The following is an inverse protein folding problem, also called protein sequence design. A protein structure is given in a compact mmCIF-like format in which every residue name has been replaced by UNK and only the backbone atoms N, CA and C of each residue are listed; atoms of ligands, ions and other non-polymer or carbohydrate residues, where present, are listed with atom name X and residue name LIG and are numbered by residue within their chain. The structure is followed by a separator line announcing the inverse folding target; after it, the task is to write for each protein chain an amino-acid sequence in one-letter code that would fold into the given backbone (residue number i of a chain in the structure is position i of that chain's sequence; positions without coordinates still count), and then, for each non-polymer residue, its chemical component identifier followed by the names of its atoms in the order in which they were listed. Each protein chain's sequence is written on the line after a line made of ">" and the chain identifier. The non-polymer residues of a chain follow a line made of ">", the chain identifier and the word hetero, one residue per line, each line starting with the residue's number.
data_IF_663436937336
#
_entry.id   IF_663436937336
#
_cell.length_a   1.000
_cell.length_b   1.000
_cell.length_c   1.000
_cell.angle_alpha   90.00
_cell.angle_beta   90.00
_cell.angle_gamma   90.00
#
_symmetry.space_group_name_H-M   'P 1'
#
loop_
_entity.id
_entity.type
_entity.pdbx_description
1 polymer ?
#
# COMPACT_ATOMS: atom_id res chain seq x y z
N UNK A 1 -0.17 -7.45 5.58
CA UNK A 1 0.17 -6.33 5.88
C UNK A 1 -0.30 -5.20 6.65
N UNK A 2 -0.71 -5.00 7.75
CA UNK A 2 -1.83 -4.40 8.40
C UNK A 2 -1.77 -2.48 8.26
N UNK A 3 -0.68 -2.31 7.80
CA UNK A 3 0.10 -0.97 8.03
C UNK A 3 0.89 -0.58 7.35
N UNK A 4 1.44 0.76 6.52
CA UNK A 4 2.65 1.29 6.25
C UNK A 4 3.89 1.03 7.35
N UNK A 5 5.06 0.37 7.04
CA UNK A 5 6.33 0.48 7.99
C UNK A 5 7.69 0.15 7.39
N UNK A 6 8.56 -0.02 7.88
CA UNK A 6 9.94 -0.75 7.68
C UNK A 6 10.19 -2.04 8.76
N UNK A 7 10.78 -2.57 7.83
CA UNK A 7 11.42 -4.24 8.41
C UNK A 7 12.14 -4.07 9.44
N UNK A 8 12.22 -4.13 10.75
CA UNK A 8 13.45 -3.99 11.68
C UNK A 8 13.65 -5.46 11.75
N UNK A 9 13.27 -6.38 11.71
CA UNK A 9 13.68 -7.70 11.94
C UNK A 9 12.73 -8.99 10.59
N UNK A 10 14.16 -9.92 10.17
CA UNK A 10 13.28 -11.14 9.43
C UNK A 10 13.54 -10.75 8.10
N UNK A 11 13.12 -11.96 7.37
CA UNK A 11 13.34 -11.81 5.40
C UNK A 11 11.62 -12.70 5.36
N UNK A 12 11.21 -12.15 4.60
CA UNK A 12 9.80 -12.89 3.34
C UNK A 12 9.69 -12.08 2.07
N UNK A 13 8.94 -13.18 1.71
CA UNK A 13 8.34 -12.34 0.29
C UNK A 13 6.81 -12.03 0.50
N UNK A 14 6.38 -10.62 -0.24
CA UNK A 14 5.34 -10.07 -0.09
C UNK A 14 4.70 -9.78 -1.29
N UNK A 15 3.29 -10.04 -1.50
CA UNK A 15 2.43 -9.98 -2.62
C UNK A 15 2.20 -8.72 -2.59
N UNK A 16 2.20 -7.54 -3.48
CA UNK A 16 2.37 -6.20 -3.74
C UNK A 16 1.65 -5.90 -5.29
N UNK A 17 0.78 -7.22 -5.47
CA UNK A 17 0.28 -6.93 -6.85
C UNK A 17 -1.42 -6.25 -6.82
N UNK A 18 -1.91 -5.83 -5.39
CA UNK A 18 -3.22 -5.33 -4.74
C UNK A 18 -3.19 -4.27 -4.58
N UNK A 19 -1.74 -3.28 -4.81
CA UNK A 19 -1.49 -2.13 -4.73
C UNK A 19 -0.36 -0.97 -5.66
N UNK A 20 0.49 -1.80 -6.03
CA UNK A 20 1.18 -2.02 -7.19
C UNK A 20 1.07 -2.22 -8.95
N UNK A 21 -0.04 -3.06 -8.96
CA UNK A 21 -0.24 -3.66 -10.08
C UNK A 21 0.87 -5.03 -10.31
N UNK A 22 1.66 -4.86 -9.82
CA UNK A 22 2.78 -5.56 -10.02
C UNK A 22 2.68 -7.12 -9.49
N UNK A 23 2.87 -8.44 -10.36
CA UNK A 23 2.70 -9.40 -10.41
C UNK A 23 4.00 -10.28 -9.53
N UNK A 24 5.16 -9.73 -9.61
CA UNK A 24 6.61 -10.29 -8.70
C UNK A 24 6.33 -9.57 -7.44
N UNK A 25 6.47 -10.73 -6.43
CA UNK A 25 6.22 -10.21 -5.09
C UNK A 25 7.59 -9.55 -4.57
N UNK A 26 7.15 -8.78 -3.97
CA UNK A 26 8.59 -7.67 -3.46
C UNK A 26 9.59 -8.84 -1.85
N UNK A 27 10.59 -9.46 -2.18
CA UNK A 27 11.74 -9.92 -1.09
C UNK A 27 11.82 -8.79 -0.06
N UNK A 28 11.23 -8.64 0.84
CA UNK A 28 11.50 -7.90 2.18
C UNK A 28 11.99 -8.32 3.41
N UNK A 29 13.52 -7.58 3.33
CA UNK A 29 14.45 -7.98 4.61
C UNK A 29 14.63 -6.51 5.32
N UNK A 30 15.79 -6.40 6.20
CA UNK A 30 15.31 -5.19 7.29
C UNK A 30 15.90 -3.82 6.66
N UNK A 31 15.51 -2.90 6.86
CA UNK A 31 15.55 -1.87 6.39
C UNK A 31 14.20 -1.30 5.57
N UNK A 32 13.82 -2.81 4.59
CA UNK A 32 12.83 -2.29 3.64
C UNK A 32 11.17 -1.33 3.66
N UNK A 33 11.22 -0.98 3.23
CA UNK A 33 9.68 -0.29 3.21
C UNK A 33 8.65 -0.95 2.53
N UNK A 34 7.47 -1.45 3.52
CA UNK A 34 6.41 -2.20 3.30
C UNK A 34 5.17 -1.48 3.37
N UNK A 35 4.08 -1.85 2.33
CA UNK A 35 3.03 -1.07 2.64
C UNK A 35 1.63 -1.81 3.09
N UNK A 36 1.14 -1.35 4.11
CA UNK A 36 -0.49 -1.86 4.29
C UNK A 36 -0.94 -2.22 3.33
N UNK A 37 -1.72 -3.50 3.60
CA UNK A 37 -2.58 -4.11 2.27
C UNK A 37 -1.52 -4.93 1.63
N UNK A 38 -0.43 -5.03 1.75
CA UNK A 38 0.44 -6.01 1.04
C UNK A 38 0.45 -7.92 2.22
N UNK A 39 0.25 -8.80 1.04
CA UNK A 39 -0.17 -9.95 1.25
C UNK A 39 1.58 -10.61 1.85
N UNK A 40 1.47 -11.05 3.34
CA UNK A 40 2.64 -12.09 3.25
C UNK A 40 2.79 -13.12 2.60
N UNK A 41 3.57 -13.74 1.91
CA UNK A 41 3.71 -15.24 1.54
C UNK A 41 4.07 -15.71 2.44
N UNK A 42 5.01 -15.44 2.69
CA UNK A 42 6.65 -16.71 3.33
C UNK A 42 6.81 -16.19 4.42
N UNK A 43 7.74 -16.37 5.49
CA UNK A 43 8.75 -15.67 6.55
C UNK A 43 7.67 -14.86 7.58
N UNK A 44 8.94 -14.25 8.18
CA UNK A 44 8.57 -13.64 9.78
C UNK A 44 8.84 -12.19 9.37
N UNK A 45 8.06 -11.46 9.62
CA UNK A 45 8.75 -9.68 9.92
C UNK A 45 8.07 -9.37 10.90
N UNK A 46 8.88 -8.57 11.32
CA UNK A 46 9.31 -7.37 12.63
C UNK A 46 9.15 -6.02 12.12
N UNK A 47 8.17 -5.35 12.24
CA UNK A 47 8.15 -4.09 11.12
C UNK A 47 7.49 -3.03 12.01
N UNK A 48 8.44 -1.78 11.96
CA UNK A 48 7.72 -0.67 12.43
C UNK A 48 6.91 -0.14 12.00
N UNK A 49 5.83 0.72 12.53
CA UNK A 49 4.45 0.90 11.94
C UNK A 49 4.96 2.77 11.79
N UNK A 50 5.56 2.94 10.73
CA UNK A 50 5.71 4.52 10.03
C UNK A 50 3.72 5.13 9.54
N UNK A 51 3.22 4.58 9.01
CA UNK A 51 2.52 5.65 8.66
C UNK A 51 0.87 4.65 8.71
N UNK A 52 -0.23 5.15 8.99
CA UNK A 52 -1.73 4.22 9.55
C UNK A 52 -2.45 5.49 8.82
N UNK A 53 -3.62 5.03 8.89
CA UNK A 53 -5.10 5.34 8.23
C UNK A 53 -5.03 5.97 7.16
N UNK A 54 -5.58 7.71 6.78
CA UNK A 54 -4.96 8.40 5.98
C UNK A 54 -4.11 9.06 5.59
N UNK A 55 -2.92 9.13 6.45
CA UNK A 55 -1.73 9.02 6.50
C UNK A 55 -0.53 7.94 5.28
N UNK A 56 -1.54 6.49 5.14
CA UNK A 56 -0.76 5.28 4.78
C UNK A 56 -0.58 5.66 3.12
N UNK A 57 0.01 4.86 2.38
CA UNK A 57 0.03 5.12 1.11
C UNK A 57 -1.54 4.82 0.10
N UNK A 58 -1.90 3.53 1.36
CA UNK A 58 -3.48 3.48 0.50
C UNK A 58 -4.89 5.04 0.82
N UNK A 59 -4.49 5.39 1.63
CA UNK A 59 -4.75 6.52 2.52
C UNK A 59 -4.71 7.44 1.65
N UNK A 60 -3.59 7.92 0.93
CA UNK A 60 -3.31 8.86 0.23
C UNK A 60 -4.04 8.54 -1.09
N UNK A 61 -3.60 7.78 -1.90
CA UNK A 61 -4.36 7.20 -2.78
C UNK A 61 -5.99 7.09 -2.99
N UNK A 62 -6.72 7.14 -1.85
CA UNK A 62 -8.34 7.15 -1.76
C UNK A 62 -8.65 8.37 -1.69
N UNK A 63 -7.35 9.41 -1.23
CA UNK A 63 -8.09 11.29 -1.12
C UNK A 63 -7.81 11.74 -2.41
N UNK A 64 -6.58 11.23 -3.57
CA UNK A 64 -6.56 11.32 -4.77
C UNK A 64 -7.76 10.85 -5.71
N UNK A 65 -7.91 9.66 -5.51
CA UNK A 65 -8.84 9.55 -6.40
C UNK A 65 -10.22 10.25 -5.71
N UNK A 66 -10.87 9.93 -4.72
CA UNK A 66 -11.69 11.21 -4.41
C UNK A 66 -11.58 12.84 -4.82
N UNK A 67 -10.65 13.20 -5.00
CA UNK A 67 -10.67 14.26 -5.56
C UNK A 67 -10.71 14.47 -7.27
N UNK A 68 -10.29 13.51 -7.77
CA UNK A 68 -10.24 13.56 -9.26
C UNK A 68 -11.92 13.05 -9.43
N UNK A 69 -12.77 11.99 -8.59
CA UNK A 69 -14.06 12.37 -8.92
C UNK A 69 -15.10 13.26 -8.93
N UNK A 70 -14.50 14.57 -7.90
CA UNK A 70 -14.83 15.81 -7.58
C UNK A 70 -14.56 16.68 -8.48
N UNK A 71 -13.83 16.54 -9.24
CA UNK A 71 -12.80 17.74 -10.30
C UNK A 71 -13.78 17.01 -11.49
N UNK A 72 -14.40 15.98 -11.80
CA UNK A 72 -15.38 15.61 -13.00
C UNK A 72 -16.08 16.77 -13.53
N UNK A 73 -16.20 17.65 -14.89
CA UNK A 73 -16.85 18.22 -15.02
C UNK A 73 -18.87 17.79 -15.29
N UNK A 74 -19.43 19.12 -14.75
CA UNK A 74 -20.92 18.53 -15.19
C UNK A 74 -21.43 17.99 -15.91
N UNK A 75 -20.86 18.00 -17.27
CA UNK A 75 -21.52 17.58 -18.39
C UNK A 75 -21.70 16.41 -18.27
N UNK A 76 -20.83 15.43 -17.87
CA UNK A 76 -21.01 13.98 -17.79
C UNK A 76 -21.65 13.25 -17.47
N UNK A 77 -23.01 14.07 -16.32
CA UNK A 77 -23.91 13.09 -15.96
C UNK A 77 -25.26 13.37 -16.78
N UNK A 78 -25.25 13.65 -17.95
CA UNK A 78 -26.22 13.35 -18.96
C UNK A 78 -26.23 12.78 -20.15
N UNK A 79 -25.16 11.55 -20.09
CA UNK A 79 -24.64 10.63 -21.53
C UNK A 79 -25.47 9.51 -20.64
#
# INVERSE_FOLDING_TARGET
>A
VPADGRVLFGQASLDTSSITGESVPLEASVGIEVFGGAINLDGLLRIEVTRIGDQSTLGKVIALMQSAERSKPPITRLL
#
